data_IF_950488988711
#
_entry.id   IF_950488988711
#
_cell.length_a   1.000
_cell.length_b   1.000
_cell.length_c   1.000
_cell.angle_alpha   90.00
_cell.angle_beta   90.00
_cell.angle_gamma   90.00
#
_symmetry.space_group_name_H-M   'P 1'
#
loop_
_entity.id
_entity.type
_entity.pdbx_description
1 polymer ?
#
# COMPACT_ATOMS: atom_id res chain seq x y z
N UNK A 1 15.78 4.15 11.36
CA UNK A 1 14.71 4.12 10.68
C UNK A 1 14.39 4.76 9.43
N UNK A 2 13.87 4.35 7.93
CA UNK A 2 14.37 4.51 6.69
C UNK A 2 13.06 5.56 6.18
N UNK A 3 13.22 7.47 5.82
CA UNK A 3 11.64 8.17 5.74
C UNK A 3 10.54 7.34 4.94
N UNK A 4 9.58 6.90 5.30
CA UNK A 4 8.73 6.58 4.46
C UNK A 4 7.76 7.70 3.29
N UNK A 5 8.60 7.01 2.49
CA UNK A 5 8.75 7.66 0.92
C UNK A 5 7.77 7.16 0.19
N UNK A 6 7.30 5.63 0.38
CA UNK A 6 6.70 4.48 0.03
C UNK A 6 5.73 4.08 1.04
N UNK A 7 4.58 3.67 0.52
CA UNK A 7 3.53 2.77 1.52
C UNK A 7 3.96 1.78 1.81
N UNK A 8 4.30 1.03 0.24
CA UNK A 8 5.13 -0.58 0.68
C UNK A 8 6.07 -0.63 2.08
N UNK A 9 6.63 0.48 2.15
CA UNK A 9 7.64 0.35 3.24
C UNK A 9 7.19 0.05 4.61
N UNK A 10 5.93 0.58 5.02
CA UNK A 10 4.98 0.22 6.02
C UNK A 10 4.70 -1.22 6.34
N UNK A 11 5.24 -2.22 5.43
CA UNK A 11 5.12 -3.78 5.31
C UNK A 11 6.42 -4.18 6.52
N UNK A 12 7.33 -3.20 6.79
CA UNK A 12 8.43 -3.90 7.65
C UNK A 12 7.77 -3.43 9.31
N UNK A 13 7.08 -3.18 9.64
CA UNK A 13 6.55 -3.06 10.85
C UNK A 13 5.99 -4.14 10.84
N UNK A 14 5.55 -5.52 10.02
CA UNK A 14 4.88 -6.73 10.56
C UNK A 14 6.03 -7.58 10.51
N UNK A 15 5.71 -8.28 11.44
CA UNK A 15 7.22 -9.69 11.12
C UNK A 15 7.06 -10.30 10.19
N UNK A 16 8.11 -10.67 9.87
CA UNK A 16 8.93 -11.22 8.32
C UNK A 16 7.81 -10.55 7.40
N UNK A 17 7.64 -9.26 7.33
CA UNK A 17 8.02 -8.04 5.76
C UNK A 17 9.02 -7.64 5.91
N UNK A 18 9.13 -7.57 4.67
CA UNK A 18 10.77 -6.67 4.19
C UNK A 18 9.88 -5.91 2.53
N UNK A 19 11.02 -4.94 2.56
CA UNK A 19 10.44 -4.01 1.45
C UNK A 19 11.70 -4.65 0.44
N UNK A 20 11.65 -4.56 -0.73
CA UNK A 20 12.45 -4.40 -1.62
C UNK A 20 12.31 -3.08 -2.47
N UNK A 21 13.60 -1.80 -2.28
CA UNK A 21 14.04 -1.01 -3.19
C UNK A 21 13.85 -1.29 -4.32
N UNK A 22 13.41 -0.39 -4.89
CA UNK A 22 13.69 -0.76 -6.89
C UNK A 22 13.91 0.98 -7.02
N UNK A 23 14.03 1.56 -5.89
CA UNK A 23 14.93 3.17 -6.12
C UNK A 23 15.30 3.25 -4.53
N UNK A 24 14.85 5.20 -4.91
CA UNK A 24 14.66 6.19 -3.37
C UNK A 24 13.18 6.15 -3.37
N UNK A 25 12.45 5.78 -4.37
CA UNK A 25 11.08 6.13 -4.53
C UNK A 25 9.44 5.18 -4.48
N UNK A 26 11.03 4.11 -4.80
CA UNK A 26 10.10 2.91 -4.80
C UNK A 26 10.56 1.71 -4.71
N UNK A 27 9.57 0.94 -3.74
CA UNK A 27 9.76 -1.08 -3.87
C UNK A 27 8.83 -1.76 -3.93
N UNK A 28 9.00 -2.69 -4.02
CA UNK A 28 8.45 -4.30 -3.92
C UNK A 28 8.10 -4.57 -2.43
N UNK A 29 7.04 -4.71 -1.87
CA UNK A 29 6.56 -5.61 -0.50
C UNK A 29 7.31 -7.22 -0.61
N UNK A 30 7.20 -7.63 0.39
CA UNK A 30 8.14 -8.67 0.28
C UNK A 30 7.31 -9.38 1.71
N UNK A 31 6.19 -10.81 1.56
CA UNK A 31 6.65 -11.45 2.63
C UNK A 31 7.26 -12.81 2.60
N UNK A 32 8.05 -13.05 3.84
CA UNK A 32 8.33 -14.12 3.78
C UNK A 32 9.86 -14.98 2.86
N UNK A 33 10.08 -14.18 2.06
CA UNK A 33 10.96 -14.30 0.77
C UNK A 33 9.93 -13.75 -0.28
N UNK A 34 8.72 -13.89 -0.31
CA UNK A 34 7.94 -13.73 -2.18
C UNK A 34 7.68 -12.45 -2.33
N UNK A 35 7.95 -12.25 -3.05
CA UNK A 35 7.91 -10.96 -3.80
C UNK A 35 6.95 -11.00 -4.79
N UNK A 36 6.85 -10.09 -5.69
CA UNK A 36 6.37 -9.59 -6.98
C UNK A 36 4.87 -10.75 -7.36
N UNK A 37 4.33 -10.90 -8.30
CA UNK A 37 3.41 -11.79 -8.24
C UNK A 37 2.81 -12.61 -7.53
N UNK A 38 3.45 -12.72 -6.71
CA UNK A 38 3.63 -13.94 -5.38
C UNK A 38 2.44 -12.95 -4.07
N UNK A 39 2.88 -11.70 -4.26
CA UNK A 39 2.05 -10.95 -3.14
C UNK A 39 0.85 -10.35 -4.00
N UNK A 40 -0.36 -10.81 -3.89
CA UNK A 40 -1.68 -9.77 -4.06
C UNK A 40 -1.84 -8.45 -4.09
N UNK A 41 -1.94 -7.38 -4.65
CA UNK A 41 -1.93 -6.00 -4.09
C UNK A 41 -3.32 -5.38 -4.76
N UNK A 42 -4.00 -4.85 -4.26
CA UNK A 42 -5.08 -4.55 -4.61
C UNK A 42 -5.29 -3.09 -3.73
N UNK A 43 -5.74 -2.02 -4.68
CA UNK A 43 -5.73 -0.53 -4.21
C UNK A 43 -7.82 -0.08 -4.35
N UNK A 44 -8.49 -0.10 -3.63
CA UNK A 44 -9.35 0.24 -2.93
C UNK A 44 -10.22 -0.96 -3.76
N UNK A 45 -9.89 -2.32 -3.70
CA UNK A 45 -10.59 -3.54 -4.27
C UNK A 45 -10.44 -4.03 -5.68
N UNK A 46 -9.59 -3.51 -6.34
CA UNK A 46 -8.90 -3.22 -7.86
C UNK A 46 -7.72 -3.99 -7.61
N UNK A 47 -7.26 -5.23 -8.04
CA UNK A 47 -6.14 -5.62 -8.24
C UNK A 47 -5.13 -4.54 -9.27
N UNK A 48 -4.07 -4.17 -8.80
CA UNK A 48 -2.45 -3.14 -9.40
C UNK A 48 -1.87 -4.04 -9.53
N UNK A 49 -1.21 -4.67 -10.62
CA UNK A 49 -0.01 -4.94 -10.90
C UNK A 49 0.98 -4.07 -11.95
N UNK A 50 2.41 -4.58 -11.93
CA UNK A 50 3.27 -3.43 -12.55
C UNK A 50 3.41 -3.55 -14.18
N UNK A 51 3.26 -2.30 -14.02
CA UNK A 51 3.12 -2.04 -15.63
C UNK A 51 4.25 -2.55 -16.82
N UNK A 52 5.11 -2.72 -16.43
CA UNK A 52 6.65 -3.01 -16.88
C UNK A 52 6.83 -4.28 -16.58
N UNK A 53 7.74 -5.43 -17.42
CA UNK A 53 8.32 -6.40 -17.34
C UNK A 53 9.41 -6.56 -15.99
N UNK A 54 10.01 -5.18 -15.66
CA UNK A 54 11.38 -5.20 -14.83
C UNK A 54 10.71 -5.02 -13.03
N UNK A 55 9.39 -4.69 -13.28
CA UNK A 55 8.73 -4.41 -11.80
C UNK A 55 9.38 -3.02 -11.48
N UNK A 56 9.70 -1.76 -12.26
CA UNK A 56 10.14 -0.70 -11.65
C UNK A 56 9.00 0.41 -11.13
N UNK A 57 8.10 -0.46 -11.37
CA UNK A 57 6.90 -0.06 -10.92
C UNK A 57 6.06 -0.66 -9.89
N UNK A 58 6.49 -0.78 -9.04
CA UNK A 58 5.53 -1.65 -7.83
C UNK A 58 4.07 -1.34 -7.83
N UNK A 59 3.22 -2.06 -7.51
CA UNK A 59 1.79 -1.83 -7.16
C UNK A 59 1.39 -0.39 -6.44
N UNK A 60 2.20 -0.40 -4.46
CA UNK A 60 1.92 0.33 -3.87
C UNK A 60 2.47 1.62 -4.32
N UNK A 61 3.41 2.28 -5.14
CA UNK A 61 3.92 3.61 -5.81
C UNK A 61 2.87 3.94 -6.73
N UNK A 62 1.83 3.86 -6.59
CA UNK A 62 0.99 4.37 -7.08
C UNK A 62 -0.43 5.08 -6.03
N UNK A 63 -0.02 4.76 -4.90
CA UNK A 63 -0.07 5.68 -4.03
C UNK A 63 0.55 6.25 -2.61
N UNK A 64 0.30 7.11 -2.94
CA UNK A 64 1.49 8.14 -1.97
C UNK A 64 0.79 8.28 -0.49
N UNK A 65 2.14 8.64 0.17
CA UNK A 65 1.58 8.23 1.97
C UNK A 65 0.38 9.32 1.69
N UNK A 66 0.46 10.32 1.41
CA UNK A 66 -0.43 11.32 1.41
C UNK A 66 -1.88 10.64 1.23
N UNK A 67 -1.96 10.37 0.50
CA UNK A 67 -3.30 9.96 0.21
C UNK A 67 -3.68 8.42 0.46
N UNK A 68 -3.24 7.90 1.11
CA UNK A 68 -3.51 6.21 1.69
C UNK A 68 -4.43 7.04 2.61
N UNK A 69 -5.33 5.71 3.06
CA UNK A 69 -6.35 5.97 4.11
C UNK A 69 -6.08 5.08 5.02
N UNK A 70 -5.98 4.06 4.72
CA UNK A 70 -5.89 2.60 5.64
C UNK A 70 -4.89 1.38 4.63
N UNK A 71 -4.48 0.85 5.45
CA UNK A 71 -3.45 -0.52 4.57
C UNK A 71 -3.68 -1.44 5.52
N UNK A 72 -4.17 -2.77 4.71
CA UNK A 72 -4.27 -3.82 5.64
C UNK A 72 -3.32 -5.24 4.54
N UNK A 73 -3.19 -6.03 5.69
CA UNK A 73 -2.14 -7.41 5.02
C UNK A 73 -2.43 -8.44 5.83
N UNK A 74 -3.07 -9.31 4.99
CA UNK A 74 -3.52 -10.47 5.09
C UNK A 74 -1.96 -11.18 4.51
N UNK A 75 -1.70 -11.83 5.60
CA UNK A 75 -0.15 -12.94 5.52
C UNK A 75 -0.29 -14.48 5.13
N UNK A 76 0.39 -14.73 4.25
CA UNK A 76 0.12 -16.25 3.74
C UNK A 76 -0.91 -16.86 2.76
N UNK A 77 -0.95 -17.74 2.97
CA UNK A 77 -2.58 -17.60 1.86
C UNK A 77 -3.36 -17.38 2.17
N UNK A 78 -4.07 -16.49 1.52
CA UNK A 78 -5.22 -15.46 1.39
C UNK A 78 -6.38 -16.30 0.88
N UNK A 79 -7.70 -15.35 1.05
CA UNK A 79 -9.07 -16.15 0.05
C UNK A 79 -8.81 -16.18 -1.17
N UNK A 80 -9.04 -17.34 -2.14
CA UNK A 80 -9.34 -16.98 -4.05
C UNK A 80 -10.06 -15.75 -4.26
N UNK A 81 -11.35 -15.61 -3.35
CA UNK A 81 -11.93 -14.80 -3.68
C UNK A 81 -11.20 -12.96 -4.03
N UNK A 82 -10.46 -12.96 -3.12
CA UNK A 82 -9.79 -11.59 -2.86
C UNK A 82 -8.34 -11.65 -3.97
N UNK A 83 -8.24 -12.56 -4.91
CA UNK A 83 -7.38 -12.86 -5.64
C UNK A 83 -6.35 -13.84 -5.64
N UNK A 84 -5.34 -13.75 -6.27
CA UNK A 84 -4.43 -14.93 -6.68
C UNK A 84 -3.24 -14.61 -6.27
N UNK A 85 -2.33 -15.66 -5.70
CA UNK A 85 -1.47 -14.67 -5.06
C UNK A 85 -0.60 -16.35 -3.65
N UNK A 86 0.31 -16.68 -3.21
CA UNK A 86 0.79 -17.49 -2.21
C UNK A 86 2.01 -17.03 -0.70
N UNK A 87 2.14 -15.72 -1.23
CA UNK A 87 2.58 -14.56 -0.27
C UNK A 87 1.69 -13.86 0.60
N UNK A 88 0.89 -13.29 0.61
CA UNK A 88 0.03 -12.77 1.26
C UNK A 88 -0.87 -11.63 0.26
N UNK A 89 -1.57 -10.96 0.78
CA UNK A 89 -2.55 -10.46 0.06
C UNK A 89 -2.19 -8.96 0.84
N UNK A 90 -2.45 -7.86 0.32
CA UNK A 90 -2.63 -6.39 0.56
C UNK A 90 -3.53 -5.53 -0.01
N UNK A 91 -4.45 -4.91 0.80
CA UNK A 91 -5.10 -3.87 0.19
C UNK A 91 -5.00 -2.64 0.97
N UNK A 92 -4.85 -1.68 0.24
CA UNK A 92 -4.56 -0.31 0.62
C UNK A 92 -5.95 0.70 0.09
N UNK A 93 -6.65 1.30 0.54
CA UNK A 93 -7.39 2.46 0.67
C UNK A 93 -7.33 3.69 0.67
N UNK A 94 -7.49 3.99 -0.66
CA UNK A 94 -7.70 5.58 -1.01
C UNK A 94 -8.26 6.64 0.12
N UNK A 95 -7.45 7.70 0.60
CA UNK A 95 -8.51 8.53 1.13
C UNK A 95 -9.64 9.33 -0.02
N UNK A 96 -10.84 9.44 0.25
CA UNK A 96 -11.77 10.09 0.04
C UNK A 96 -12.27 11.14 0.16
N UNK A 97 -13.01 12.13 -0.48
CA UNK A 97 -13.60 13.67 0.31
C UNK A 97 -15.11 13.15 0.48
N UNK A 98 -15.48 13.37 2.03
CA UNK A 98 -16.75 13.13 2.25
C UNK A 98 -17.34 14.73 2.25
N UNK A 99 -18.60 13.96 1.65
CA UNK A 99 -19.62 14.86 1.13
C UNK A 99 -20.74 14.99 2.14
N UNK A 100 -21.19 16.34 2.97
CA UNK A 100 -22.25 16.18 3.77
C UNK A 100 -23.30 16.54 2.78
N UNK A 101 -24.51 15.70 3.05
CA UNK A 101 -26.12 16.49 2.53
C UNK A 101 -26.69 17.45 3.85
N UNK A 102 -26.06 18.13 4.40
CA UNK A 102 -26.26 19.19 5.08
C UNK A 102 -26.51 20.83 4.25
N UNK A 103 -27.53 21.64 3.86
CA UNK A 103 -27.26 22.88 3.80
C UNK A 103 -26.83 23.67 4.99
N UNK A 104 -25.72 23.20 5.41
CA UNK A 104 -25.15 24.34 6.03
C UNK A 104 -23.45 24.14 5.20
N UNK A 105 -22.99 25.37 4.80
CA UNK A 105 -21.48 25.45 5.06
C UNK A 105 -20.57 24.96 5.80
N UNK A 106 -19.77 23.57 5.43
CA UNK A 106 -18.80 23.20 6.70
C UNK A 106 -17.29 22.96 5.82
N UNK A 107 -16.36 23.59 6.42
CA UNK A 107 -15.00 23.78 6.02
C UNK A 107 -14.85 21.99 6.34
N UNK A 108 -14.15 20.66 5.84
CA UNK A 108 -12.87 20.17 5.93
C UNK A 108 -12.03 20.44 5.80
N UNK A 109 -10.42 19.95 6.52
CA UNK A 109 -9.48 19.55 6.75
C UNK A 109 -8.70 18.56 7.11
N UNK A 110 -7.54 18.30 5.93
CA UNK A 110 -7.07 17.54 6.44
C UNK A 110 -5.58 17.28 6.13
N UNK A 111 -5.40 17.39 7.42
CA UNK A 111 -3.45 17.48 7.65
C UNK A 111 -2.48 15.91 8.05
N UNK A 112 -2.33 15.83 7.04
CA UNK A 112 -0.79 14.86 7.22
C UNK A 112 0.56 14.66 7.82
N UNK A 113 1.00 13.95 8.47
CA UNK A 113 1.82 14.41 9.14
C UNK A 113 2.73 12.73 8.94
N UNK A 114 3.92 12.79 8.12
CA UNK A 114 4.47 11.78 7.77
C UNK A 114 5.96 12.12 8.56
N UNK A 115 6.01 11.86 9.92
CA UNK A 115 7.50 11.71 10.11
C UNK A 115 8.28 10.40 10.94
N UNK A 116 9.41 10.31 10.91
CA UNK A 116 9.93 9.08 11.22
C UNK A 116 10.63 9.14 12.78
N UNK A 117 10.08 8.51 13.46
CA UNK A 117 10.22 8.79 15.07
C UNK A 117 11.62 8.62 15.24
N UNK A 118 12.80 8.92 16.16
CA UNK A 118 14.13 8.67 15.52
C UNK A 118 14.81 7.61 16.70
#
# INVERSE_FOLDING_TARGET
>A
MKPLVDVGSIVQKIPRGNFNPSGSLSGQIQYRGLFGPRMNVCLDGIAVESGGPNWMDPPLHYLPVALLKSIQTKRGIFSVVTGSGIGGHVQAEYKTSQFLDSNTMQAHQDITLAGTCC
#
